data_IF_109681052124
#
_entry.id   IF_109681052124
#
_cell.length_a   1.000
_cell.length_b   1.000
_cell.length_c   1.000
_cell.angle_alpha   90.00
_cell.angle_beta   90.00
_cell.angle_gamma   90.00
#
_symmetry.space_group_name_H-M   'P 1'
#
loop_
_entity.id
_entity.type
_entity.pdbx_description
1 polymer ?
#
# COMPACT_ATOMS: atom_id res chain seq x y z
N UNK A 1 -6.09 6.07 0.87
CA UNK A 1 -5.66 5.98 2.24
C UNK A 1 -4.63 5.99 2.55
N UNK A 2 -3.75 4.88 2.10
CA UNK A 2 -2.53 4.84 2.34
C UNK A 2 -1.81 4.98 0.51
N UNK A 3 -1.03 5.74 -0.17
CA UNK A 3 -0.84 6.29 -0.68
C UNK A 3 1.11 5.16 -1.24
N UNK A 4 0.80 5.19 -2.26
CA UNK A 4 1.17 3.52 -3.25
C UNK A 4 2.76 4.33 -3.54
N UNK A 5 3.17 5.61 -3.17
CA UNK A 5 4.44 6.25 -4.14
C UNK A 5 5.14 6.05 -2.63
N UNK A 6 4.77 7.69 -1.62
CA UNK A 6 5.20 7.82 -0.57
C UNK A 6 5.03 6.63 0.78
N UNK A 7 3.93 5.85 0.91
CA UNK A 7 3.83 4.86 1.77
C UNK A 7 3.41 6.13 3.00
N UNK A 8 2.78 7.04 2.92
CA UNK A 8 2.34 7.93 4.09
C UNK A 8 0.42 7.97 3.84
N UNK A 9 -0.20 8.27 4.78
CA UNK A 9 -1.66 7.93 5.20
C UNK A 9 -2.15 9.16 5.46
N UNK A 10 -3.13 9.63 4.58
CA UNK A 10 -4.57 9.98 4.58
C UNK A 10 -4.84 10.12 6.25
N UNK A 11 -4.72 11.64 6.37
CA UNK A 11 -5.63 11.65 7.76
C UNK A 11 -6.53 11.90 7.94
N UNK A 12 -7.51 10.19 8.14
CA UNK A 12 -9.09 9.69 7.61
C UNK A 12 -9.77 10.23 8.90
N UNK A 13 -9.67 10.33 10.29
CA UNK A 13 -10.04 10.69 11.26
C UNK A 13 -10.41 11.96 10.87
N UNK A 14 -9.59 13.18 10.68
CA UNK A 14 -9.93 14.44 10.30
C UNK A 14 -10.96 15.07 9.17
N UNK A 15 -10.65 13.87 7.86
CA UNK A 15 -11.69 14.70 6.79
C UNK A 15 -12.78 13.60 7.44
N UNK A 16 -12.96 12.47 8.14
CA UNK A 16 -14.12 12.10 8.50
C UNK A 16 -14.67 13.13 9.39
N UNK A 17 -14.08 14.10 10.41
CA UNK A 17 -15.22 14.84 10.99
C UNK A 17 -16.12 15.92 10.14
N UNK A 18 -14.45 16.32 9.34
CA UNK A 18 -15.26 17.68 7.96
C UNK A 18 -16.31 16.98 7.32
N UNK A 19 -16.11 15.59 6.51
CA UNK A 19 -17.06 14.94 6.19
C UNK A 19 -18.49 15.29 6.85
N UNK A 20 -19.03 14.73 8.25
CA UNK A 20 -19.77 15.40 9.44
C UNK A 20 -20.37 16.37 9.42
N UNK A 21 -19.13 17.41 9.16
CA UNK A 21 -19.51 18.91 9.42
C UNK A 21 -20.21 19.24 8.22
N UNK A 22 -20.01 19.08 7.13
CA UNK A 22 -20.35 19.92 5.82
C UNK A 22 -21.88 18.34 5.36
N UNK A 23 -21.84 17.50 6.03
CA UNK A 23 -22.82 16.60 5.66
C UNK A 23 -22.29 15.75 3.98
N UNK A 24 -21.29 15.82 3.90
CA UNK A 24 -20.17 15.42 2.45
C UNK A 24 -20.01 13.93 2.81
N UNK A 25 -20.33 12.87 1.30
CA UNK A 25 -19.79 11.73 1.38
C UNK A 25 -18.27 11.76 0.57
N UNK A 26 -17.46 11.01 1.82
CA UNK A 26 -16.13 10.50 1.12
C UNK A 26 -16.11 9.77 0.38
N UNK A 27 -15.44 9.31 -0.58
CA UNK A 27 -14.73 8.66 -1.47
C UNK A 27 -13.64 8.13 -0.72
N UNK A 28 -13.26 6.98 -0.84
CA UNK A 28 -11.89 6.74 -0.28
C UNK A 28 -11.08 5.50 -1.28
N UNK A 29 -10.03 5.58 -1.55
CA UNK A 29 -8.96 4.03 -2.44
C UNK A 29 -8.38 3.38 -1.29
N UNK A 30 -8.94 2.27 -0.66
CA UNK A 30 -8.05 1.30 0.26
C UNK A 30 -7.11 0.72 0.38
N UNK A 31 -7.07 0.79 -1.63
CA UNK A 31 -6.36 -0.65 -2.67
C UNK A 31 -5.02 -1.14 -1.95
N UNK A 32 -4.42 0.23 -1.38
CA UNK A 32 -2.98 -0.41 -0.59
C UNK A 32 -3.28 -0.82 1.25
N UNK A 33 -4.36 -0.26 1.86
CA UNK A 33 -4.44 -0.79 2.98
C UNK A 33 -5.39 -1.81 3.40
N UNK A 34 -6.33 -2.28 2.76
CA UNK A 34 -7.28 -2.76 2.94
C UNK A 34 -6.35 -4.46 3.14
N UNK A 35 -6.75 -5.37 3.93
CA UNK A 35 -6.01 -6.58 4.18
C UNK A 35 -4.86 -6.15 4.88
N UNK A 36 -4.06 -4.90 5.06
CA UNK A 36 -2.39 -4.55 5.74
C UNK A 36 -2.82 -3.78 6.56
N UNK A 37 -3.71 -2.64 6.89
CA UNK A 37 -3.98 -2.02 8.06
C UNK A 37 -5.74 -1.90 8.68
N UNK A 38 -5.75 -1.67 10.29
CA UNK A 38 -6.71 -1.73 10.82
C UNK A 38 -6.91 -3.29 11.45
N UNK A 39 -7.85 -3.66 12.50
CA UNK A 39 -8.04 -4.89 12.73
C UNK A 39 -8.83 -5.37 11.76
N UNK A 40 -8.42 -6.24 11.63
CA UNK A 40 -9.32 -7.68 11.01
C UNK A 40 -8.39 -7.29 9.27
N UNK A 41 -7.70 -6.41 8.75
CA UNK A 41 -7.55 -5.57 7.73
C UNK A 41 -8.37 -4.49 7.00
N UNK A 42 -9.22 -4.01 7.73
CA UNK A 42 -10.18 -2.93 7.40
C UNK A 42 -9.68 -1.89 6.54
N UNK A 43 -8.40 -1.65 6.50
CA UNK A 43 -7.78 -0.85 5.76
C UNK A 43 -7.94 0.41 7.63
N UNK A 44 -7.23 1.38 6.36
CA UNK A 44 -7.16 2.64 7.30
C UNK A 44 -8.54 3.44 7.81
N UNK A 45 -9.78 3.19 6.95
CA UNK A 45 -10.70 3.65 7.82
C UNK A 45 -10.87 3.25 8.77
N UNK A 46 -11.36 1.88 8.53
CA UNK A 46 -11.68 1.01 9.68
C UNK A 46 -10.17 1.38 11.03
N UNK A 47 -9.05 1.68 10.94
CA UNK A 47 -8.32 1.83 11.56
C UNK A 47 -8.50 3.05 12.07
N UNK A 48 -8.97 4.29 11.49
CA UNK A 48 -9.06 5.49 12.25
C UNK A 48 -10.59 5.84 12.68
N UNK A 49 -11.36 4.55 12.70
CA UNK A 49 -12.97 4.29 13.61
C UNK A 49 -13.58 5.11 12.67
N UNK A 50 -13.70 5.54 11.60
CA UNK A 50 -14.28 6.31 10.63
C UNK A 50 -15.92 5.92 11.02
N UNK A 51 -16.91 6.62 10.71
CA UNK A 51 -18.46 6.40 10.17
C UNK A 51 -18.36 5.72 9.14
N UNK A 52 -18.86 4.16 8.50
CA UNK A 52 -19.26 3.30 7.50
C UNK A 52 -20.13 4.24 6.76
N UNK A 53 -20.90 5.09 7.21
CA UNK A 53 -21.90 5.48 6.94
C UNK A 53 -21.79 6.47 5.80
N UNK A 54 -20.74 7.39 6.08
CA UNK A 54 -20.34 8.66 5.55
C UNK A 54 -19.53 8.26 3.78
N UNK A 55 -19.31 6.89 3.84
CA UNK A 55 -17.82 6.58 3.28
C UNK A 55 -18.36 5.43 1.98
N UNK A 56 -17.51 5.74 0.89
CA UNK A 56 -18.08 5.04 -0.14
C UNK A 56 -16.20 4.02 0.06
N UNK A 57 -15.81 3.23 -0.48
CA UNK A 57 -14.51 2.64 -0.25
C UNK A 57 -14.43 1.95 -1.57
N UNK A 58 -13.43 2.08 -2.44
CA UNK A 58 -12.81 1.29 -3.10
C UNK A 58 -11.77 0.24 -2.93
N UNK A 59 -11.80 -0.62 -4.04
CA UNK A 59 -10.59 -1.36 -3.51
C UNK A 59 -10.27 -2.42 -4.60
N UNK A 60 -8.78 -2.91 -4.57
CA UNK A 60 -8.58 -4.11 -5.25
C UNK A 60 -8.23 -5.45 -5.04
N UNK A 61 -8.61 -6.57 -5.27
CA UNK A 61 -8.52 -7.93 -4.99
C UNK A 61 -6.92 -8.08 -5.76
N UNK A 62 -6.26 -7.69 -6.38
CA UNK A 62 -5.16 -7.90 -6.80
C UNK A 62 -3.73 -7.05 -6.33
N UNK A 63 -4.10 -7.13 -4.79
CA UNK A 63 -2.85 -6.85 -4.14
C UNK A 63 -2.74 -7.49 -2.46
N UNK A 64 -3.26 -7.35 -1.55
CA UNK A 64 -3.09 -7.74 -0.56
C UNK A 64 -4.11 -9.11 -0.53
N UNK A 65 -5.25 -9.14 -1.72
CA UNK A 65 -5.89 -10.24 -1.93
C UNK A 65 -5.19 -11.74 -2.13
N UNK A 66 -4.61 -10.89 -3.50
CA UNK A 66 -3.98 -11.58 -3.97
C UNK A 66 -4.52 -12.36 -5.54
N UNK A 67 -5.43 -11.99 -5.96
CA UNK A 67 -6.38 -12.36 -6.74
C UNK A 67 -6.03 -11.31 -7.77
N UNK A 68 -7.55 -10.88 -8.47
CA UNK A 68 -7.65 -9.98 -9.96
C UNK A 68 -9.02 -9.66 -9.62
N UNK A 69 -9.43 -7.95 -9.33
CA UNK A 69 -10.51 -7.26 -9.17
C UNK A 69 -10.40 -6.23 -8.81
N UNK A 70 -11.47 -5.76 -8.90
CA UNK A 70 -11.65 -4.42 -8.20
C UNK A 70 -13.23 -4.32 -7.64
N UNK A 71 -13.64 -3.91 -6.17
CA UNK A 71 -14.61 -3.86 -5.52
C UNK A 71 -15.00 -1.86 -4.84
N UNK A 72 -16.48 -2.09 -5.09
CA UNK A 72 -16.67 -0.61 -4.37
C UNK A 72 -17.90 -1.42 -3.06
N UNK A 73 -17.65 -0.70 -2.07
CA UNK A 73 -18.39 -0.77 -0.95
C UNK A 73 -18.92 0.63 -0.26
N UNK A 74 -20.64 0.46 -0.14
CA UNK A 74 -21.46 1.66 0.62
C UNK A 74 -22.86 0.95 0.26
N UNK A 75 -23.52 2.19 0.49
CA UNK A 75 -25.35 1.57 0.97
C UNK A 75 -25.30 0.85 -0.35
N UNK A 76 -26.55 0.19 0.01
CA UNK A 76 -27.47 -1.14 -0.60
C UNK A 76 -27.55 0.27 -1.87
N UNK A 77 -28.21 1.20 -1.77
CA UNK A 77 -28.67 1.98 -3.60
C UNK A 77 -27.48 2.60 -4.00
N UNK A 78 -26.23 2.65 -3.54
CA UNK A 78 -25.42 2.94 -4.28
C UNK A 78 -24.73 1.80 -4.82
N UNK A 79 -24.77 0.33 -4.33
CA UNK A 79 -24.33 -0.65 -5.29
C UNK A 79 -25.07 -1.13 -6.49
N UNK A 80 -26.94 -0.53 -5.99
CA UNK A 80 -27.66 -1.12 -7.08
C UNK A 80 -27.75 0.11 -8.33
N UNK A 81 -27.44 1.17 -7.77
CA UNK A 81 -27.05 2.38 -8.93
C UNK A 81 -26.04 2.21 -9.75
N UNK A 82 -24.96 1.47 -9.27
CA UNK A 82 -23.92 1.22 -9.74
C UNK A 82 -23.87 0.03 -10.61
N UNK A 83 -25.08 -1.09 -10.31
CA UNK A 83 -24.78 -2.10 -10.97
C UNK A 83 -25.79 -1.78 -12.47
N UNK A 84 -26.63 -0.98 -12.12
CA UNK A 84 -27.59 -0.40 -13.31
C UNK A 84 -27.02 0.52 -13.96
N UNK A 85 -25.77 1.37 -13.91
CA UNK A 85 -25.55 2.67 -14.69
C UNK A 85 -24.29 2.50 -15.12
N UNK A 86 -23.42 1.91 -14.13
CA UNK A 86 -21.47 1.85 -14.28
C UNK A 86 -21.13 1.09 -15.72
N UNK A 87 -21.37 2.25 -16.74
CA UNK A 87 -20.71 1.37 -18.21
C UNK A 87 -19.35 -0.11 -17.87
N UNK A 88 -18.73 0.35 -16.98
CA UNK A 88 -17.58 -0.56 -16.83
C UNK A 88 -17.58 -1.80 -16.11
N UNK A 89 -18.93 -1.83 -15.46
CA UNK A 89 -19.26 -3.12 -15.22
C UNK A 89 -20.40 -3.54 -15.51
N UNK A 90 -21.16 -2.78 -16.41
CA UNK A 90 -22.64 -3.53 -17.21
C UNK A 90 -21.91 -4.23 -18.67
N UNK A 91 -21.25 -3.40 -19.33
CA UNK A 91 -20.41 -3.78 -20.54
C UNK A 91 -19.16 -4.54 -20.29
N UNK A 92 -18.86 -5.52 -19.25
CA UNK A 92 -17.73 -6.20 -19.50
C UNK A 92 -18.17 -7.15 -18.71
N UNK A 93 -17.51 -8.77 -19.34
CA UNK A 93 -17.88 -9.99 -18.58
C UNK A 93 -16.98 -9.85 -16.87
N UNK A 94 -17.83 -11.07 -16.64
CA UNK A 94 -18.45 -10.82 -14.99
C UNK A 94 -16.45 -11.45 -14.76
N UNK A 95 -15.99 -11.58 -13.93
CA UNK A 95 -14.21 -12.43 -12.81
C UNK A 95 -14.91 -13.47 -13.16
N UNK A 96 -14.05 -14.88 -13.01
CA UNK A 96 -14.10 -16.46 -13.36
C UNK A 96 -14.56 -16.18 -12.24
N UNK A 97 -15.18 -17.67 -11.80
CA UNK A 97 -15.50 -18.56 -10.85
C UNK A 97 -14.56 -18.26 -9.83
N UNK A 98 -13.91 -19.24 -10.43
CA UNK A 98 -12.31 -19.52 -9.61
C UNK A 98 -11.95 -18.54 -8.78
N UNK A 99 -11.62 -17.30 -9.47
CA UNK A 99 -11.10 -15.99 -9.11
C UNK A 99 -11.80 -15.28 -7.58
N UNK A 100 -13.08 -15.11 -8.04
CA UNK A 100 -14.52 -14.99 -6.88
C UNK A 100 -13.72 -15.49 -5.64
N UNK A 101 -13.85 -17.00 -5.87
CA UNK A 101 -13.72 -18.09 -4.54
C UNK A 101 -12.34 -17.75 -4.25
N UNK A 102 -11.51 -18.05 -4.53
CA UNK A 102 -9.70 -17.65 -4.36
C UNK A 102 -10.26 -16.03 -3.44
N UNK A 103 -10.65 -15.17 -3.96
CA UNK A 103 -10.31 -13.91 -3.47
C UNK A 103 -11.22 -13.89 -1.89
N UNK A 104 -12.66 -14.50 -1.83
CA UNK A 104 -13.37 -14.70 -0.95
C UNK A 104 -12.42 -15.65 0.35
N UNK A 105 -11.89 -16.95 0.03
CA UNK A 105 -10.79 -17.19 0.76
C UNK A 105 -10.00 -16.33 1.29
N UNK A 106 -9.62 -15.78 0.45
CA UNK A 106 -8.40 -14.79 0.85
C UNK A 106 -8.87 -13.67 2.03
N UNK A 107 -9.84 -13.08 1.93
CA UNK A 107 -10.69 -12.11 2.31
C UNK A 107 -10.85 -12.56 4.16
N UNK A 108 -11.24 -14.20 4.23
CA UNK A 108 -11.39 -14.36 5.44
C UNK A 108 -10.28 -14.91 5.98
N UNK A 109 -9.51 -15.57 4.84
CA UNK A 109 -7.79 -15.69 6.04
C UNK A 109 -7.21 -14.02 6.46
N UNK A 110 -7.23 -13.08 5.36
CA UNK A 110 -6.62 -12.16 5.86
C UNK A 110 -7.98 -11.50 7.44
N UNK A 111 -8.66 -11.72 7.33
CA UNK A 111 -9.72 -11.40 8.67
C UNK A 111 -8.65 -12.01 9.75
N UNK A 112 -8.25 -12.74 9.78
CA UNK A 112 -7.68 -13.44 11.36
C UNK A 112 -6.53 -13.19 11.24
N UNK A 113 -5.60 -12.69 10.53
CA UNK A 113 -4.00 -12.29 10.25
C UNK A 113 -3.49 -10.95 10.87
N UNK A 114 -4.13 -10.57 12.25
CA UNK A 114 -4.07 -9.04 12.87
C UNK A 114 -2.36 -9.36 13.33
N UNK A 115 -1.92 -10.37 13.93
CA UNK A 115 -0.36 -10.90 14.55
C UNK A 115 0.54 -10.42 13.34
N UNK A 116 0.11 -11.24 11.90
CA UNK A 116 0.97 -10.91 11.02
C UNK A 116 1.19 -9.67 10.63
N UNK A 117 -0.33 -8.80 10.52
CA UNK A 117 -0.60 -7.11 10.35
C UNK A 117 0.66 -6.47 11.20
N UNK A 118 0.81 -6.95 12.62
CA UNK A 118 1.28 -6.18 13.57
C UNK A 118 2.65 -6.11 13.59
N UNK A 119 3.11 -7.72 12.93
CA UNK A 119 4.76 -8.26 12.99
C UNK A 119 4.94 -7.16 11.37
N UNK A 120 4.26 -7.31 10.71
CA UNK A 120 4.82 -6.40 9.51
C UNK A 120 5.08 -5.34 9.91
N UNK A 121 4.37 -4.58 10.41
CA UNK A 121 4.23 -3.20 10.98
C UNK A 121 5.30 -2.63 11.77
N UNK A 122 5.76 -3.73 12.69
CA UNK A 122 6.88 -3.58 13.46
C UNK A 122 8.64 -3.58 12.66
N UNK A 123 8.52 -4.90 12.11
CA UNK A 123 9.36 -4.96 10.78
C UNK A 123 9.14 -4.11 9.68
N UNK A 124 9.21 -3.58 9.49
CA UNK A 124 8.54 -2.10 8.84
C UNK A 124 8.72 -0.84 9.38
N UNK A 125 8.47 -0.73 10.60
CA UNK A 125 9.01 0.77 11.55
C UNK A 125 10.87 0.15 11.81
N UNK A 126 11.17 -0.76 11.83
CA UNK A 126 12.59 -1.53 12.27
C UNK A 126 13.29 -1.31 11.19
N UNK A 127 12.81 -1.38 9.86
CA UNK A 127 13.87 -0.94 8.36
C UNK A 127 13.85 -0.34 8.11
N UNK A 128 12.84 0.61 8.48
CA UNK A 128 12.79 2.15 8.68
C UNK A 128 13.46 3.09 9.48
N UNK A 129 13.96 2.80 10.38
CA UNK A 129 14.64 3.74 11.01
C UNK A 129 16.37 3.57 10.57
N UNK A 130 16.76 2.08 10.50
CA UNK A 130 17.86 1.44 10.13
C UNK A 130 18.44 2.36 8.93
N UNK A 131 17.07 2.18 7.66
CA UNK A 131 17.78 3.09 6.33
C UNK A 131 17.87 4.40 6.95
N UNK A 132 17.34 5.07 8.12
CA UNK A 132 17.67 6.25 8.12
C UNK A 132 18.89 6.54 9.21
N UNK A 133 19.44 5.33 9.47
CA UNK A 133 20.62 5.77 10.28
C UNK A 133 21.86 5.00 9.42
N UNK A 134 21.46 5.00 8.32
CA UNK A 134 22.16 4.76 6.89
C UNK A 134 21.89 6.52 5.71
N UNK A 135 21.59 7.22 6.58
CA UNK A 135 21.65 8.64 5.99
C UNK A 135 20.49 8.83 4.80
N UNK A 136 19.65 7.26 4.52
CA UNK A 136 18.84 7.09 3.20
C UNK A 136 17.45 8.39 3.96
N UNK A 137 17.38 8.72 3.06
CA UNK A 137 16.12 10.04 2.91
C UNK A 137 14.99 8.73 2.50
N UNK A 138 13.81 8.91 3.42
CA UNK A 138 12.43 8.00 3.50
C UNK A 138 11.77 8.65 4.93
N UNK A 139 10.30 8.37 4.30
CA UNK A 139 9.29 9.13 4.87
C UNK A 139 8.90 8.65 6.78
N UNK A 140 8.55 9.17 7.39
CA UNK A 140 8.36 8.80 8.81
C UNK A 140 7.30 7.82 9.02
N UNK A 141 6.33 7.96 7.95
CA UNK A 141 4.73 6.92 8.29
C UNK A 141 4.75 5.66 8.81
N UNK A 142 3.60 4.91 9.58
CA UNK A 142 4.15 3.62 9.43
C UNK A 142 2.93 2.84 8.18
N UNK A 143 3.90 2.43 7.35
CA UNK A 143 3.45 1.90 6.65
C UNK A 143 4.47 0.57 6.07
N UNK A 144 4.15 -0.48 5.69
CA UNK A 144 4.82 -1.35 4.44
C UNK A 144 5.24 -1.06 3.76
N UNK A 145 5.35 0.22 3.09
CA UNK A 145 6.02 0.84 1.57
C UNK A 145 6.79 1.44 2.67
N UNK A 146 8.20 1.85 1.60
CA UNK A 146 9.36 2.74 2.33
C UNK A 146 9.98 2.85 1.17
N UNK A 147 9.89 4.06 0.68
CA UNK A 147 10.54 4.89 0.18
C UNK A 147 11.81 5.36 0.66
N UNK A 148 13.19 4.79 -0.40
CA UNK A 148 14.26 5.38 -0.56
C UNK A 148 14.54 6.37 -1.50
N UNK A 149 14.33 7.91 -1.24
CA UNK A 149 14.24 8.99 -2.44
C UNK A 149 16.06 8.87 -2.77
N UNK A 150 15.33 9.47 -4.36
CA UNK A 150 17.32 9.12 -5.02
C UNK A 150 16.92 10.49 -5.92
N UNK A 151 17.94 11.57 -6.04
CA UNK A 151 17.43 12.49 -6.55
C UNK A 151 17.83 12.50 -8.23
N UNK A 152 18.69 11.48 -8.45
CA UNK A 152 18.75 11.35 -10.08
C UNK A 152 18.00 10.14 -11.06
N UNK A 153 17.03 10.13 -11.75
CA UNK A 153 16.27 8.67 -12.80
C UNK A 153 17.34 7.83 -12.88
N UNK A 154 18.85 7.99 -12.99
CA UNK A 154 19.64 6.92 -13.55
C UNK A 154 20.39 6.22 -12.46
N UNK A 155 20.59 7.21 -11.41
CA UNK A 155 21.41 6.59 -10.02
C UNK A 155 20.04 5.61 -9.33
N UNK A 156 18.69 6.22 -9.58
CA UNK A 156 17.74 5.28 -9.03
C UNK A 156 17.55 3.56 -9.97
N UNK A 157 17.67 3.88 -11.54
CA UNK A 157 17.98 2.87 -11.74
C UNK A 157 19.33 1.80 -11.48
N UNK A 158 20.60 2.26 -11.54
CA UNK A 158 21.63 2.19 -11.19
C UNK A 158 21.07 1.07 -10.46
N UNK A 159 21.25 1.81 -8.70
CA UNK A 159 20.80 1.01 -7.48
C UNK A 159 20.08 -0.47 -7.42
N UNK A 160 18.83 0.12 -8.72
CA UNK A 160 18.01 -1.16 -8.17
C UNK A 160 18.70 -2.18 -9.29
N UNK A 161 19.34 -2.01 -10.19
CA UNK A 161 19.68 -3.02 -11.09
C UNK A 161 21.21 -3.55 -10.20
N UNK A 162 22.08 -2.85 -9.36
CA UNK A 162 22.65 -3.15 -8.62
C UNK A 162 22.59 -4.22 -7.84
N UNK A 163 21.48 -3.82 -6.68
CA UNK A 163 20.35 -4.99 -5.53
C UNK A 163 20.04 -5.79 -6.65
N UNK A 164 19.55 -6.02 -7.74
CA UNK A 164 19.09 -7.19 -8.41
C UNK A 164 20.23 -7.79 -8.61
N UNK A 165 21.24 -7.61 -8.77
CA UNK A 165 22.52 -8.37 -8.95
C UNK A 165 23.01 -8.92 -7.62
N UNK A 166 22.59 -8.57 -6.56
CA UNK A 166 22.71 -9.20 -5.21
C UNK A 166 21.09 -10.00 -4.82
N UNK A 167 20.93 -10.24 -5.76
CA UNK A 167 19.77 -11.17 -5.15
C UNK A 167 18.11 -10.64 -5.18
N UNK A 168 18.07 -9.25 -4.96
CA UNK A 168 17.42 -8.03 -4.39
C UNK A 168 16.52 -7.77 -5.32
N UNK A 169 15.52 -8.20 -5.43
CA UNK A 169 14.78 -6.64 -6.16
C UNK A 169 13.87 -6.18 -5.42
N UNK A 170 14.50 -4.48 -5.77
CA UNK A 170 13.32 -3.59 -5.47
C UNK A 170 13.51 -2.40 -6.74
N UNK A 171 12.41 -2.18 -7.21
CA UNK A 171 11.86 -1.08 -7.99
C UNK A 171 12.39 0.25 -8.12
N UNK A 172 12.87 0.74 -9.28
CA UNK A 172 13.09 2.34 -8.91
C UNK A 172 12.14 2.89 -9.84
N UNK A 173 11.21 3.99 -9.28
CA UNK A 173 10.08 4.30 -9.76
C UNK A 173 11.15 5.98 -10.05
N UNK A 174 10.24 6.33 -10.92
CA UNK A 174 10.48 7.63 -11.84
C UNK A 174 9.71 7.80 -12.64
N UNK A 175 9.73 9.61 -13.45
CA UNK A 175 9.20 10.27 -14.23
C UNK A 175 8.00 9.12 -15.30
N UNK A 176 7.29 9.21 -16.07
CA UNK A 176 6.05 9.88 -15.28
C UNK A 176 5.74 9.34 -14.43
N UNK A 177 5.67 8.68 -13.37
CA UNK A 177 5.16 8.04 -12.00
C UNK A 177 4.71 9.11 -10.99
N UNK A 178 6.21 9.39 -10.74
CA UNK A 178 6.73 10.76 -9.88
C UNK A 178 7.36 11.78 -10.45
N UNK A 179 7.02 12.98 -10.06
CA UNK A 179 8.22 13.98 -10.25
C UNK A 179 9.38 13.94 -10.51
N UNK A 180 9.85 14.68 -11.42
CA UNK A 180 11.66 14.93 -11.93
C UNK A 180 12.61 14.68 -10.55
N UNK A 181 12.13 15.45 -9.59
CA UNK A 181 12.64 15.49 -8.27
C UNK A 181 12.44 14.17 -7.27
N UNK A 182 11.66 13.53 -7.17
CA UNK A 182 11.40 12.40 -6.09
C UNK A 182 11.64 11.22 -7.34
N UNK A 183 12.31 10.43 -7.68
CA UNK A 183 12.85 9.54 -7.95
C UNK A 183 13.14 8.87 -6.64
N UNK A 184 12.88 7.35 -6.41
CA UNK A 184 12.61 6.75 -5.40
C UNK A 184 12.82 4.81 -5.54
N UNK A 185 13.49 4.32 -4.95
CA UNK A 185 13.29 2.65 -4.61
C UNK A 185 12.06 2.64 -3.80
N UNK A 186 11.49 1.87 -4.45
CA UNK A 186 10.05 1.52 -3.50
C UNK A 186 10.18 -0.10 -2.83
N UNK A 187 10.77 0.43 -1.66
CA UNK A 187 10.93 -1.15 -0.97
C UNK A 187 9.30 -1.22 -0.21
N UNK A 188 8.77 -2.99 -1.08
CA UNK A 188 7.50 -3.00 0.10
C UNK A 188 7.63 -4.23 0.54
N UNK A 189 7.59 -4.28 1.93
CA UNK A 189 7.16 -5.59 2.79
C UNK A 189 5.97 -6.32 2.68
N UNK A 190 5.99 -7.27 3.19
CA UNK A 190 4.66 -8.42 3.17
C UNK A 190 5.13 -9.40 4.77
N UNK A 191 3.94 -9.80 4.87
CA UNK A 191 4.55 -10.42 6.30
C UNK A 191 5.07 -12.15 6.22
N UNK A 192 5.85 -12.34 4.78
CA UNK A 192 6.75 -13.61 5.04
C UNK A 192 7.99 -12.95 4.93
N UNK A 193 8.25 -11.82 5.03
CA UNK A 193 9.70 -10.83 5.11
C UNK A 193 10.05 -11.24 6.61
N UNK A 194 11.25 -11.51 7.00
CA UNK A 194 11.73 -11.69 7.97
C UNK A 194 13.18 -10.52 8.35
N UNK A 195 13.44 -10.52 9.95
CA UNK A 195 14.53 -9.54 10.05
C UNK A 195 15.53 -9.74 9.42
N UNK A 196 15.91 -11.35 9.17
CA UNK A 196 17.35 -11.60 8.28
C UNK A 196 17.14 -11.05 6.70
N UNK A 197 15.81 -11.19 6.44
CA UNK A 197 15.76 -10.17 4.85
C UNK A 197 15.94 -8.57 4.88
N UNK A 198 15.30 -8.45 5.79
CA UNK A 198 15.04 -6.58 5.77
C UNK A 198 17.01 -6.79 6.10
N UNK A 199 18.16 -7.36 7.01
CA UNK A 199 19.20 -6.92 7.20
C UNK A 199 20.29 -7.40 6.05
N UNK A 200 20.04 -8.78 5.17
CA UNK A 200 20.25 -8.47 3.76
C UNK A 200 20.09 -7.22 3.20
N UNK A 201 19.02 -6.78 3.37
CA UNK A 201 18.87 -5.40 2.23
C UNK A 201 20.08 -3.91 2.75
N UNK A 202 19.72 -4.09 4.15
CA UNK A 202 20.56 -3.10 4.76
C UNK A 202 22.22 -3.19 4.77
N UNK A 203 22.61 -4.40 4.37
CA UNK A 203 23.98 -4.63 4.19
C UNK A 203 24.40 -4.27 2.54
N UNK A 204 23.82 -5.05 1.65
CA UNK A 204 23.32 -4.23 0.36
C UNK A 204 23.05 -3.43 0.03
N UNK A 205 22.29 -2.42 0.62
CA UNK A 205 22.38 -1.15 1.02
C UNK A 205 23.65 0.15 1.20
N UNK A 206 24.02 -0.60 1.94
CA UNK A 206 25.69 -0.37 2.46
C UNK A 206 26.98 -0.52 1.45
N UNK A 207 26.81 -1.28 0.95
CA UNK A 207 28.01 -1.32 0.31
C UNK A 207 27.81 -0.46 -1.11
N UNK A 208 26.60 -0.68 -2.10
CA UNK A 208 26.04 0.12 -3.47
C UNK A 208 25.83 1.43 -3.19
N UNK A 209 25.08 2.23 -2.09
CA UNK A 209 25.03 3.50 -1.34
C UNK A 209 26.48 4.41 -2.12
N UNK A 210 26.45 5.25 -3.15
CA UNK A 210 27.00 6.24 -3.44
C UNK A 210 27.97 7.15 -2.35
N UNK A 211 29.08 7.03 -2.25
CA UNK A 211 29.74 7.76 -1.58
C UNK A 211 29.41 8.87 -1.03
N UNK A 212 28.51 9.31 -0.28
CA UNK A 212 28.08 11.39 0.09
C UNK A 212 29.64 12.23 -0.46
N UNK A 213 29.14 12.83 -1.71
CA UNK A 213 30.36 14.03 -1.53
C UNK A 213 30.26 15.27 -0.55
#
# INVERSE_FOLDING_TARGET
SLFSMDGDLAPMAQIDSLCGQYGAIGLVDEAHAAGVLGPQGQGLLGQAQCDPNRWIKTGTLSKAVGCSGGYVVGSQLLCETLLHRARPLVFSTALPPAVLGAAAKSIEILQSMDAQRHSLLELSNHLRRKLQNLGLRTRLDTSPILPVYVDDPHQAIELSTRLLQEGIYVPAIRPPTVPADRCLLRISLNAAHTPQDCQRLLDALKRIKPSSK
#
